data_IF_586803548317
#
_entry.id   IF_586803548317
#
_cell.length_a   1.000
_cell.length_b   1.000
_cell.length_c   1.000
_cell.angle_alpha   90.00
_cell.angle_beta   90.00
_cell.angle_gamma   90.00
#
_symmetry.space_group_name_H-M   'P 1'
#
loop_
_entity.id
_entity.type
_entity.pdbx_description
1 polymer ?
#
# COMPACT_ATOMS: atom_id res chain seq x y z
N UNK A 1 -12.93 0.89 11.59
CA UNK A 1 -12.13 1.62 12.05
C UNK A 1 -12.14 2.16 11.11
N UNK A 2 -12.63 4.12 11.76
CA UNK A 2 -12.40 4.97 10.90
C UNK A 2 -10.89 5.74 11.55
N UNK A 3 -10.17 5.57 10.95
CA UNK A 3 -8.79 6.54 11.44
C UNK A 3 -9.04 6.80 10.55
N UNK A 4 -8.95 8.22 11.80
CA UNK A 4 -9.19 9.85 11.98
C UNK A 4 -7.89 10.43 11.19
N UNK A 5 -6.39 9.76 10.55
CA UNK A 5 -5.06 10.04 10.42
C UNK A 5 -5.31 10.51 8.98
N UNK A 6 -4.68 12.08 9.06
CA UNK A 6 -4.89 12.11 7.06
C UNK A 6 -3.35 11.51 6.73
N UNK A 7 -2.99 10.93 7.14
CA UNK A 7 -1.50 10.04 6.54
C UNK A 7 -1.72 8.86 6.65
N UNK A 8 -0.98 7.79 5.07
CA UNK A 8 -0.44 6.42 5.36
C UNK A 8 0.66 6.08 5.24
N UNK A 9 1.10 5.45 6.45
CA UNK A 9 2.49 5.53 6.57
C UNK A 9 2.44 3.71 6.24
N UNK A 10 3.62 3.55 4.81
CA UNK A 10 4.06 2.09 4.28
C UNK A 10 5.50 2.02 4.63
N UNK A 11 6.05 0.96 5.47
CA UNK A 11 6.90 0.28 5.87
C UNK A 11 7.43 -0.95 5.16
N UNK A 12 8.62 -0.83 4.31
CA UNK A 12 9.51 -2.29 3.69
C UNK A 12 10.05 -2.51 5.00
N UNK A 13 10.22 -3.71 5.76
CA UNK A 13 10.99 -4.26 6.52
C UNK A 13 11.75 -4.73 5.99
N UNK A 14 13.15 -4.88 6.49
CA UNK A 14 14.05 -5.71 5.87
C UNK A 14 14.05 -6.92 5.95
N UNK A 15 14.14 -7.65 4.22
CA UNK A 15 13.46 -9.30 4.38
C UNK A 15 15.10 -9.54 3.56
N UNK A 16 14.95 -10.86 3.54
CA UNK A 16 16.03 -11.53 2.21
C UNK A 16 15.51 -11.42 0.66
N UNK A 17 16.45 -10.93 0.02
CA UNK A 17 16.41 -10.72 -0.94
C UNK A 17 16.26 -12.08 -2.11
N UNK A 18 15.88 -12.08 -2.98
CA UNK A 18 16.15 -13.43 -4.43
C UNK A 18 17.50 -12.67 -4.87
N UNK A 19 18.49 -13.56 -5.02
CA UNK A 19 19.72 -13.92 -5.65
C UNK A 19 19.33 -13.51 -7.76
N UNK A 20 18.56 -14.16 -7.89
CA UNK A 20 17.88 -14.78 -9.30
C UNK A 20 16.74 -13.83 -9.66
N UNK A 21 16.81 -14.13 -11.27
CA UNK A 21 15.26 -13.51 -11.59
C UNK A 21 13.96 -13.55 -11.72
N UNK A 22 14.12 -15.40 -11.12
CA UNK A 22 12.80 -16.23 -11.66
C UNK A 22 11.96 -16.47 -9.72
N UNK A 23 12.51 -16.22 -9.11
CA UNK A 23 12.37 -16.45 -7.85
C UNK A 23 11.38 -15.63 -6.70
N UNK A 24 10.98 -14.80 -7.61
CA UNK A 24 10.33 -13.71 -6.63
C UNK A 24 8.72 -14.00 -6.30
N UNK A 25 7.98 -14.84 -7.08
CA UNK A 25 6.82 -15.60 -6.86
C UNK A 25 6.86 -16.63 -5.36
N UNK A 26 8.30 -17.44 -5.65
CA UNK A 26 8.19 -18.56 -4.49
C UNK A 26 8.82 -17.11 -3.02
N UNK A 27 9.79 -16.59 -2.96
CA UNK A 27 9.85 -15.78 -2.41
C UNK A 27 8.65 -14.47 -1.29
N UNK A 28 7.55 -14.40 -2.25
CA UNK A 28 6.28 -13.92 -2.09
C UNK A 28 5.54 -15.03 -1.07
N UNK A 29 5.65 -16.09 -1.90
CA UNK A 29 4.82 -17.31 -0.94
C UNK A 29 5.54 -17.79 0.19
N UNK A 30 6.47 -17.77 0.26
CA UNK A 30 7.57 -18.04 1.57
C UNK A 30 7.23 -17.02 2.72
N UNK A 31 7.51 -15.43 2.58
CA UNK A 31 6.88 -14.63 3.32
C UNK A 31 5.57 -14.68 4.22
N UNK A 32 4.37 -14.41 2.86
CA UNK A 32 3.05 -14.87 2.94
C UNK A 32 2.58 -15.83 3.55
N UNK A 33 3.48 -17.61 3.96
CA UNK A 33 3.05 -18.28 4.67
C UNK A 33 3.51 -17.99 6.04
N UNK A 34 5.06 -17.60 6.00
CA UNK A 34 5.57 -17.65 7.27
C UNK A 34 5.14 -15.50 8.55
N UNK A 35 4.79 -14.85 7.34
CA UNK A 35 3.78 -14.08 8.64
C UNK A 35 2.13 -14.21 9.04
N UNK A 36 1.75 -15.64 7.91
CA UNK A 36 0.37 -16.08 8.57
C UNK A 36 0.24 -16.85 9.37
N UNK A 37 1.63 -17.60 9.62
CA UNK A 37 1.46 -19.23 10.43
C UNK A 37 1.91 -18.40 11.95
N UNK A 38 3.14 -17.41 12.21
CA UNK A 38 3.83 -16.75 13.18
C UNK A 38 3.10 -15.36 13.63
N UNK A 39 2.36 -15.17 12.67
CA UNK A 39 2.04 -13.34 13.03
C UNK A 39 3.52 -12.40 13.30
N UNK A 40 4.39 -12.50 12.97
CA UNK A 40 5.75 -12.08 13.34
C UNK A 40 6.38 -11.12 12.07
N UNK A 41 7.43 -10.15 12.14
CA UNK A 41 7.67 -9.54 11.50
C UNK A 41 8.47 -10.46 11.06
N UNK A 42 8.72 -10.55 9.27
CA UNK A 42 9.54 -11.25 8.77
C UNK A 42 10.71 -10.87 8.56
N UNK A 43 11.29 -9.40 9.84
CA UNK A 43 12.94 -9.16 9.26
C UNK A 43 13.99 -10.40 9.72
N UNK A 44 13.97 -11.19 9.96
CA UNK A 44 14.28 -11.86 11.01
C UNK A 44 14.77 -13.53 10.51
N UNK A 45 13.66 -13.80 9.28
CA UNK A 45 13.65 -14.73 8.52
C UNK A 45 14.52 -15.28 7.28
N UNK A 46 15.35 -16.25 7.47
CA UNK A 46 15.58 -15.88 5.45
C UNK A 46 15.46 -17.85 5.23
N UNK A 47 15.58 -17.86 3.80
CA UNK A 47 15.19 -19.26 3.48
C UNK A 47 16.27 -19.42 2.37
N UNK A 48 16.19 -20.62 2.69
CA UNK A 48 17.40 -22.26 1.99
C UNK A 48 16.50 -22.11 0.19
N UNK A 49 17.24 -20.88 -0.51
CA UNK A 49 17.15 -21.03 -1.59
C UNK A 49 17.30 -22.57 -2.60
N UNK A 50 17.88 -23.37 -1.76
CA UNK A 50 18.35 -24.51 -2.82
C UNK A 50 16.84 -25.50 -2.28
N UNK A 51 16.45 -25.41 -1.65
CA UNK A 51 14.97 -26.14 -0.81
C UNK A 51 13.73 -25.59 -0.98
N UNK A 52 13.57 -24.33 -0.91
CA UNK A 52 12.24 -23.65 -1.32
C UNK A 52 11.56 -24.47 -2.14
N UNK A 53 12.32 -24.52 -3.98
CA UNK A 53 11.27 -24.89 -4.96
C UNK A 53 10.93 -26.63 -4.56
N UNK A 54 11.22 -27.63 -4.10
CA UNK A 54 11.34 -28.47 -3.81
C UNK A 54 10.23 -28.91 -3.02
N UNK A 55 10.33 -27.87 -1.87
CA UNK A 55 9.47 -27.96 -0.58
C UNK A 55 8.08 -27.41 -1.68
N UNK A 56 7.75 -26.44 -2.19
CA UNK A 56 6.93 -26.20 -2.91
C UNK A 56 6.21 -26.78 -3.71
N UNK A 57 6.94 -27.74 -4.86
CA UNK A 57 6.36 -29.50 -5.13
C UNK A 57 5.89 -29.96 -4.08
N UNK A 58 6.54 -30.16 -3.20
CA UNK A 58 5.76 -31.22 -2.11
C UNK A 58 4.27 -30.58 -1.44
N UNK A 59 4.57 -29.78 -1.20
CA UNK A 59 3.21 -28.94 -0.60
C UNK A 59 2.11 -29.15 -1.66
N UNK A 60 2.30 -28.80 -2.76
CA UNK A 60 1.38 -28.77 -3.77
C UNK A 60 0.84 -30.03 -3.86
N UNK A 61 1.91 -31.06 -4.07
CA UNK A 61 1.38 -33.02 -4.51
C UNK A 61 0.89 -33.28 -3.15
N UNK A 62 1.50 -33.00 -1.70
CA UNK A 62 0.73 -33.00 -0.74
C UNK A 62 -0.91 -32.61 -0.39
N UNK A 63 -0.75 -31.64 -0.74
CA UNK A 63 -2.29 -30.73 -1.00
C UNK A 63 -2.23 -30.13 0.48
N UNK A 64 -1.27 -29.75 0.99
CA UNK A 64 -0.42 -29.13 2.56
C UNK A 64 0.45 -28.25 2.27
N UNK A 65 -0.08 -26.60 2.36
CA UNK A 65 1.37 -26.16 2.28
C UNK A 65 1.61 -25.26 3.75
N UNK A 66 3.25 -25.54 3.98
CA UNK A 66 3.42 -25.93 5.29
C UNK A 66 5.23 -24.73 5.29
N UNK A 67 5.45 -24.59 6.26
CA UNK A 67 6.72 -23.45 6.68
C UNK A 67 7.36 -23.86 5.48
N UNK A 68 8.19 -22.84 4.75
CA UNK A 68 9.63 -23.11 3.88
C UNK A 68 10.77 -23.22 4.80
N UNK A 69 11.65 -24.33 4.11
CA UNK A 69 12.91 -24.44 4.44
C UNK A 69 13.66 -22.96 5.17
N UNK A 70 14.18 -22.99 6.55
CA UNK A 70 14.82 -21.48 7.20
C UNK A 70 16.55 -21.82 6.44
N UNK A 71 16.90 -20.74 6.30
CA UNK A 71 18.78 -20.51 6.05
C UNK A 71 18.78 -19.94 7.64
N UNK A 72 20.47 -21.34 8.00
CA UNK A 72 20.82 -20.95 8.66
C UNK A 72 22.31 -19.92 8.48
N UNK A 73 22.15 -19.74 7.19
CA UNK A 73 23.69 -19.01 6.80
C UNK A 73 23.04 -17.26 6.73
N UNK A 74 24.17 -16.60 6.89
CA UNK A 74 24.03 -14.94 6.63
C UNK A 74 23.91 -15.07 5.18
N UNK A 75 22.28 -14.43 4.93
CA UNK A 75 21.80 -13.64 3.51
C UNK A 75 21.98 -12.33 3.53
N UNK A 76 21.79 -11.80 2.37
CA UNK A 76 21.50 -10.34 2.11
C UNK A 76 20.38 -9.70 2.28
N UNK A 77 19.65 -8.61 2.97
CA UNK A 77 18.77 -8.56 3.19
C UNK A 77 18.23 -7.26 2.78
N UNK A 78 17.34 -6.97 2.19
CA UNK A 78 17.20 -5.30 2.21
C UNK A 78 16.97 -4.37 2.76
N UNK A 79 17.40 -3.05 2.75
CA UNK A 79 17.31 -1.78 3.59
C UNK A 79 15.85 -1.29 3.65
N UNK A 80 15.33 -1.08 5.14
CA UNK A 80 14.58 -0.73 5.86
C UNK A 80 13.70 0.74 4.86
N UNK A 81 13.28 0.93 4.39
CA UNK A 81 12.35 1.81 3.39
C UNK A 81 11.20 2.50 4.30
N UNK A 82 10.63 3.47 4.49
CA UNK A 82 9.38 4.37 4.93
C UNK A 82 9.35 5.27 3.94
N UNK A 83 7.61 4.97 3.45
CA UNK A 83 6.48 5.85 2.79
C UNK A 83 5.74 6.62 3.41
N UNK A 84 5.44 7.82 3.53
CA UNK A 84 4.42 8.65 3.99
C UNK A 84 3.75 9.23 2.88
N UNK A 85 2.51 8.44 2.48
CA UNK A 85 1.16 9.34 2.03
C UNK A 85 0.09 10.22 2.39
N UNK A 86 -0.03 11.64 2.10
CA UNK A 86 -1.28 12.04 2.17
C UNK A 86 -2.27 11.80 2.02
N UNK A 87 -3.37 11.64 2.86
CA UNK A 87 -4.62 10.86 2.36
C UNK A 87 -5.79 12.18 2.12
N UNK A 88 -6.59 12.55 1.14
CA UNK A 88 -6.82 13.19 1.40
C UNK A 88 -8.48 12.50 0.60
N UNK A 89 -9.87 13.43 0.73
CA UNK A 89 -11.33 13.55 0.52
C UNK A 89 -11.60 12.49 1.15
N UNK A 90 -12.87 12.72 0.92
CA UNK A 90 -13.76 11.17 1.63
C UNK A 90 -13.55 9.92 1.73
N UNK A 91 -13.16 9.78 0.45
CA UNK A 91 -12.38 8.24 0.03
C UNK A 91 -11.24 7.76 0.28
N UNK A 92 -10.85 8.51 0.75
CA UNK A 92 -8.83 8.67 1.73
C UNK A 92 -8.53 7.79 0.96
N UNK A 93 -8.01 8.25 -0.78
CA UNK A 93 -7.01 7.60 -1.66
C UNK A 93 -5.83 8.39 -1.22
N UNK A 94 -4.73 7.86 -1.48
CA UNK A 94 -3.62 8.43 -1.58
C UNK A 94 -3.13 9.59 -3.47
N UNK A 95 -2.74 10.68 -3.14
CA UNK A 95 -2.74 11.68 -4.21
C UNK A 95 -1.41 11.08 -5.61
N UNK A 96 -1.30 10.50 -6.24
CA UNK A 96 -0.37 10.42 -7.16
C UNK A 96 0.09 11.35 -8.50
N UNK A 97 1.20 11.28 -8.59
CA UNK A 97 1.70 11.90 -9.62
C UNK A 97 0.36 12.18 -11.23
N UNK A 98 0.21 10.58 -11.47
CA UNK A 98 -0.42 10.67 -12.19
C UNK A 98 -1.61 10.59 -12.28
N UNK A 99 -2.48 10.94 -11.20
CA UNK A 99 -4.09 11.66 -11.01
C UNK A 99 -4.06 13.30 -11.64
N UNK A 100 -2.90 14.13 -11.64
CA UNK A 100 -2.90 15.03 -12.17
C UNK A 100 -3.45 14.90 -13.50
N UNK A 101 -3.27 13.67 -14.32
CA UNK A 101 -3.94 13.80 -15.60
C UNK A 101 -5.27 13.14 -15.54
N UNK A 102 -5.78 12.94 -14.32
CA UNK A 102 -7.43 12.22 -14.31
C UNK A 102 -8.38 13.58 -13.87
N UNK A 103 -9.02 14.19 -14.98
CA UNK A 103 -9.91 15.27 -14.64
C UNK A 103 -10.80 14.65 -13.44
N UNK A 104 -11.13 13.54 -13.40
CA UNK A 104 -12.49 13.03 -12.18
C UNK A 104 -11.37 12.99 -10.89
N UNK A 105 -9.77 12.77 -10.63
CA UNK A 105 -9.03 13.02 -9.53
C UNK A 105 -8.83 14.64 -9.14
N UNK A 106 -8.83 15.64 -10.44
CA UNK A 106 -8.61 16.66 -9.89
C UNK A 106 -9.09 17.19 -8.33
N UNK A 107 -8.20 18.12 -7.60
CA UNK A 107 -9.06 18.26 -6.13
C UNK A 107 -9.26 19.51 -6.07
N UNK A 108 -10.10 20.20 -5.29
CA UNK A 108 -10.43 21.06 -4.71
C UNK A 108 -10.13 21.72 -3.31
N UNK A 109 -9.97 22.58 -2.54
CA UNK A 109 -9.83 22.81 -1.25
C UNK A 109 -10.79 23.51 -0.75
N UNK A 110 -11.42 22.52 0.02
CA UNK A 110 -13.02 23.55 0.69
C UNK A 110 -12.79 24.75 1.55
N UNK A 111 -13.22 25.85 1.38
CA UNK A 111 -12.98 27.38 1.85
C UNK A 111 -13.48 26.81 3.08
N UNK A 112 -14.09 26.19 4.05
CA UNK A 112 -14.96 26.10 5.36
C UNK A 112 -13.71 25.13 6.20
N UNK A 113 -13.79 24.09 5.78
CA UNK A 113 -12.88 22.58 6.46
C UNK A 113 -11.27 22.54 6.18
N UNK A 114 -11.14 23.51 4.72
CA UNK A 114 -9.80 23.32 4.45
C UNK A 114 -9.14 22.05 4.14
N UNK A 115 -10.02 20.92 4.05
CA UNK A 115 -9.63 19.61 3.56
C UNK A 115 -9.90 19.63 1.84
N UNK A 116 -9.17 18.79 1.04
CA UNK A 116 -9.19 18.63 -0.29
C UNK A 116 -9.78 17.81 -0.87
N UNK A 117 -10.83 17.59 -1.77
CA UNK A 117 -11.99 16.51 -2.15
C UNK A 117 -11.82 16.11 -4.00
N UNK A 118 -11.54 15.10 -4.20
CA UNK A 118 -11.92 14.69 -5.67
C UNK A 118 -13.16 15.32 -6.53
N UNK A 119 -12.86 15.83 -7.51
CA UNK A 119 -14.09 15.97 -8.44
C UNK A 119 -15.09 15.40 -8.37
N UNK A 120 -15.00 14.14 -8.37
CA UNK A 120 -16.14 12.93 -9.22
C UNK A 120 -16.32 12.59 -7.06
N UNK A 121 -16.03 12.55 -6.46
CA UNK A 121 -16.16 12.32 -5.31
C UNK A 121 -16.89 12.94 -4.14
N UNK A 122 -17.23 14.31 -4.70
CA UNK A 122 -17.87 15.74 -4.27
C UNK A 122 -19.15 16.42 -5.70
N UNK A 123 -18.66 15.43 -6.57
CA UNK A 123 -19.06 16.23 -7.96
C UNK A 123 -18.98 17.97 -8.25
N UNK A 124 -17.87 18.01 -8.04
CA UNK A 124 -17.41 19.49 -8.23
C UNK A 124 -17.85 19.94 -9.67
N UNK A 125 -18.91 20.92 -9.64
CA UNK A 125 -18.45 21.46 -10.99
C UNK A 125 -17.31 22.15 -11.75
N UNK A 126 -17.17 22.09 -13.16
CA UNK A 126 -16.13 22.73 -14.05
C UNK A 126 -15.90 24.01 -13.63
N UNK A 127 -17.10 24.81 -13.39
CA UNK A 127 -16.27 26.30 -13.07
C UNK A 127 -15.83 26.62 -12.19
N UNK A 128 -15.64 25.28 -10.79
CA UNK A 128 -14.82 25.66 -9.66
C UNK A 128 -13.18 25.44 -9.97
N UNK A 129 -12.67 24.71 -10.88
CA UNK A 129 -11.90 23.83 -11.31
C UNK A 129 -11.14 24.83 -12.46
N UNK A 130 -12.15 25.94 -13.44
CA UNK A 130 -11.36 26.98 -13.75
C UNK A 130 -11.10 28.29 -13.62
N UNK A 131 -11.77 28.25 -12.37
CA UNK A 131 -12.18 29.82 -11.90
C UNK A 131 -11.37 29.50 -10.56
N UNK A 132 -10.34 30.55 -10.33
CA UNK A 132 -9.02 30.17 -8.90
C UNK A 132 -10.02 31.07 -7.85
N UNK A 133 -11.10 32.06 -8.25
CA UNK A 133 -11.86 33.21 -7.64
C UNK A 133 -13.25 32.14 -7.00
N UNK A 134 -13.34 31.16 -7.84
CA UNK A 134 -14.81 29.98 -7.02
C UNK A 134 -14.32 29.70 -5.70
N UNK A 135 -15.78 30.42 -4.94
CA UNK A 135 -16.30 30.26 -3.66
C UNK A 135 -16.70 28.63 -3.95
N UNK A 136 -16.33 27.87 -3.35
CA UNK A 136 -16.56 26.22 -2.99
C UNK A 136 -16.79 25.70 -1.54
N UNK A 137 -17.10 24.85 -1.00
CA UNK A 137 -17.46 24.01 -0.07
C UNK A 137 -18.06 22.88 -0.52
N UNK A 138 -17.42 21.78 0.64
CA UNK A 138 -17.47 20.50 0.47
C UNK A 138 -19.10 20.18 0.99
N UNK A 139 -19.68 19.25 0.51
CA UNK A 139 -21.20 18.62 0.99
C UNK A 139 -21.75 19.12 2.41
N UNK A 140 -20.47 18.41 3.07
CA UNK A 140 -20.60 18.20 4.58
C UNK A 140 -20.58 19.92 5.27
N UNK A 141 -19.66 20.42 4.69
CA UNK A 141 -19.75 22.09 5.21
C UNK A 141 -21.44 22.70 4.83
N UNK A 142 -21.57 22.45 3.69
CA UNK A 142 -22.59 22.86 3.44
C UNK A 142 -24.15 22.83 3.50
N UNK A 143 -23.92 21.81 4.29
CA UNK A 143 -24.89 21.17 5.33
C UNK A 143 -25.15 21.31 6.11
N UNK A 144 -24.06 22.03 7.41
CA UNK A 144 -24.40 22.83 8.46
C UNK A 144 -24.63 24.22 8.07
N UNK A 145 -24.59 25.07 7.16
CA UNK A 145 -25.12 25.99 6.89
C UNK A 145 -26.70 26.03 6.72
#
# INVERSE_FOLDING_TARGET
MHCNEDKLTVRVVPVQQQTNYVDCGLYALAFIKHITDTRSNPSYVAFDAFQMRNHLLKCVKGNQFTEFPKSETAMRFCKEKEFNFSLYCICRQVWLASDSYIKDRHMVQCGICENWYHRACERIPDYVLEDKCADWSCSKCSSML
#
